data_IF_862078368585
#
_entry.id   IF_862078368585
#
_cell.length_a   1.000
_cell.length_b   1.000
_cell.length_c   1.000
_cell.angle_alpha   90.00
_cell.angle_beta   90.00
_cell.angle_gamma   90.00
#
_symmetry.space_group_name_H-M   'P 1'
#
loop_
_entity.id
_entity.type
_entity.pdbx_description
1 polymer ?
#
# COMPACT_ATOMS: atom_id res chain seq x y z
N UNK A 1 -1.47 5.66 15.42
CA UNK A 1 -1.24 6.90 15.87
C UNK A 1 -0.77 7.11 14.94
N UNK A 2 0.58 7.01 14.19
CA UNK A 2 1.42 7.72 13.01
C UNK A 2 0.55 7.71 12.13
N UNK A 3 0.04 6.04 11.68
CA UNK A 3 -0.20 6.26 10.40
C UNK A 3 -1.66 7.31 9.98
N UNK A 4 -2.35 7.49 11.28
CA UNK A 4 -3.58 8.35 11.51
C UNK A 4 -3.06 9.07 10.96
N UNK A 5 -1.80 10.57 11.69
CA UNK A 5 -1.98 11.49 11.61
C UNK A 5 -0.88 11.65 9.67
N UNK A 6 -0.22 10.71 8.81
CA UNK A 6 0.05 10.62 8.29
C UNK A 6 -1.22 10.54 6.92
N UNK A 7 -2.26 9.76 7.41
CA UNK A 7 -3.75 9.89 6.73
C UNK A 7 -4.28 11.53 6.56
N UNK A 8 -4.01 12.05 7.60
CA UNK A 8 -5.31 13.12 7.66
C UNK A 8 -3.91 14.59 6.88
N UNK A 9 -2.71 14.39 6.90
CA UNK A 9 -1.98 15.03 6.51
C UNK A 9 -1.77 14.83 4.44
N UNK A 10 -2.15 13.65 4.25
CA UNK A 10 -2.27 13.60 2.67
C UNK A 10 -3.47 13.87 2.25
N UNK A 11 -4.42 13.67 2.74
CA UNK A 11 -5.96 14.12 2.60
C UNK A 11 -6.05 15.70 2.92
N UNK A 12 -6.18 16.18 4.34
CA UNK A 12 -6.06 17.92 4.19
C UNK A 12 -5.17 18.41 3.28
N UNK A 13 -3.98 18.55 3.09
CA UNK A 13 -2.78 19.19 2.38
C UNK A 13 -2.35 18.72 1.17
N UNK A 14 -2.47 18.43 0.31
CA UNK A 14 -2.37 17.13 -0.99
C UNK A 14 -1.29 17.98 -1.67
N UNK A 15 -2.00 19.40 -2.33
CA UNK A 15 -1.44 20.60 -3.35
C UNK A 15 0.31 20.61 -2.60
N UNK A 16 -0.06 21.62 -1.54
CA UNK A 16 1.68 21.76 -0.98
C UNK A 16 2.39 20.62 -1.40
N UNK A 17 2.28 19.11 -0.51
CA UNK A 17 2.65 17.91 -0.73
C UNK A 17 3.58 18.15 -2.01
N UNK A 18 2.80 17.41 -3.24
CA UNK A 18 2.68 17.29 -4.36
C UNK A 18 3.43 18.65 -4.90
N UNK A 19 3.15 20.06 -4.54
CA UNK A 19 4.13 20.88 -5.29
C UNK A 19 5.21 21.09 -4.75
N UNK A 20 5.85 20.27 -3.70
CA UNK A 20 7.05 20.39 -3.26
C UNK A 20 7.91 19.41 -4.13
N UNK A 21 7.22 18.42 -4.97
CA UNK A 21 7.78 17.32 -5.81
C UNK A 21 7.78 18.19 -7.45
N UNK A 22 6.89 19.27 -7.37
CA UNK A 22 7.02 19.73 -9.40
C UNK A 22 7.97 21.04 -9.73
N UNK A 23 8.26 21.58 -10.53
CA UNK A 23 8.69 22.50 -10.84
C UNK A 23 7.41 23.73 -10.70
N UNK A 24 8.03 24.88 -10.51
CA UNK A 24 7.02 25.64 -10.51
C UNK A 24 6.25 26.34 -11.68
N UNK A 25 7.44 26.27 -13.01
CA UNK A 25 7.38 26.51 -14.17
C UNK A 25 7.07 25.67 -14.87
N UNK A 26 6.39 24.25 -14.59
CA UNK A 26 6.11 23.24 -15.45
C UNK A 26 4.85 23.77 -15.99
N UNK A 27 4.94 23.62 -17.42
CA UNK A 27 3.64 23.57 -17.82
C UNK A 27 2.73 22.64 -17.81
N UNK A 28 2.20 21.63 -17.48
CA UNK A 28 1.91 20.78 -17.24
C UNK A 28 1.46 20.54 -15.35
N UNK A 29 2.01 21.18 -14.79
CA UNK A 29 1.76 21.45 -13.04
C UNK A 29 0.74 21.19 -12.69
N UNK A 30 -0.53 22.21 -13.51
CA UNK A 30 -2.11 21.85 -13.10
C UNK A 30 -2.68 20.14 -13.36
N UNK A 31 -2.13 19.79 -14.75
CA UNK A 31 -2.78 18.15 -14.65
C UNK A 31 -2.30 17.29 -13.61
N UNK A 32 -0.31 17.40 -13.77
CA UNK A 32 0.38 16.66 -12.29
C UNK A 32 -0.68 17.11 -10.94
N UNK A 33 -0.80 18.21 -10.69
CA UNK A 33 -1.26 18.37 -9.16
C UNK A 33 -2.74 17.67 -9.07
N UNK A 34 -3.50 17.40 -10.19
CA UNK A 34 -5.05 17.01 -10.36
C UNK A 34 -4.59 15.46 -10.56
N UNK A 35 -3.78 14.69 -11.05
CA UNK A 35 -3.70 13.54 -10.92
C UNK A 35 -3.02 13.29 -9.60
N UNK A 36 -2.21 13.36 -9.05
CA UNK A 36 -1.36 13.65 -8.09
C UNK A 36 -1.98 13.55 -6.71
N UNK A 37 -3.13 14.17 -6.49
CA UNK A 37 -4.40 14.32 -5.60
C UNK A 37 -5.06 12.91 -5.49
N UNK A 38 -5.46 12.50 -6.24
CA UNK A 38 -6.09 11.31 -6.52
C UNK A 38 -5.10 9.78 -6.36
N UNK A 39 -3.76 10.30 -6.18
CA UNK A 39 -3.11 8.92 -6.14
C UNK A 39 -2.29 9.30 -5.00
N UNK A 40 -2.38 10.45 -4.02
CA UNK A 40 -2.05 10.62 -2.77
C UNK A 40 -3.25 10.24 -1.93
N UNK A 41 -4.16 10.39 -2.43
CA UNK A 41 -5.26 9.57 -1.76
C UNK A 41 -5.31 8.15 -1.77
N UNK A 42 -5.02 7.66 -2.35
CA UNK A 42 -4.67 6.45 -2.55
C UNK A 42 -3.81 5.94 -1.55
N UNK A 43 -2.46 6.66 -1.89
CA UNK A 43 -1.38 6.39 -0.84
C UNK A 43 -1.84 6.47 0.64
N UNK A 44 -2.93 6.57 1.18
CA UNK A 44 -3.52 6.91 2.17
C UNK A 44 -4.22 6.01 2.67
N UNK A 45 -4.55 5.33 1.81
CA UNK A 45 -5.12 3.86 1.94
C UNK A 45 -4.05 2.45 2.12
N UNK A 46 -3.23 2.98 1.22
CA UNK A 46 -2.42 2.14 0.84
C UNK A 46 -1.21 1.64 2.02
N UNK A 47 -1.02 2.83 2.56
CA UNK A 47 -0.02 3.06 4.23
C UNK A 47 -0.93 2.44 4.97
N UNK A 48 -1.75 2.47 5.28
CA UNK A 48 -3.12 2.23 6.20
C UNK A 48 -2.55 0.09 6.22
N UNK A 49 -3.11 0.00 5.21
CA UNK A 49 -3.17 -1.60 4.72
C UNK A 49 -1.71 -2.04 5.00
N UNK A 50 -0.52 -1.46 5.01
CA UNK A 50 1.13 -1.80 4.64
C UNK A 50 1.81 -1.28 5.98
N UNK A 51 1.29 -0.73 6.55
CA UNK A 51 1.40 -0.91 8.20
C UNK A 51 0.41 -2.09 9.16
N UNK A 52 -0.30 -2.86 9.00
CA UNK A 52 -0.61 -3.53 9.34
C UNK A 52 0.22 -4.71 9.14
N UNK A 53 0.18 -5.27 7.76
CA UNK A 53 1.39 -5.95 7.06
C UNK A 53 3.17 -5.97 7.95
N UNK A 54 3.63 -4.86 7.69
CA UNK A 54 4.93 -4.67 8.04
C UNK A 54 4.64 -5.16 9.44
N UNK A 55 3.85 -4.63 10.93
CA UNK A 55 3.49 -5.12 11.81
C UNK A 55 3.31 -6.44 12.45
N UNK A 56 2.68 -7.46 11.59
CA UNK A 56 2.69 -8.47 11.71
C UNK A 56 3.97 -9.59 10.90
N UNK A 57 4.83 -9.20 10.20
CA UNK A 57 5.93 -9.05 9.67
C UNK A 57 7.13 -8.80 10.74
N UNK A 58 6.80 -7.61 11.62
CA UNK A 58 7.95 -7.08 12.82
C UNK A 58 8.27 -8.66 13.59
N UNK A 59 6.53 -9.01 14.24
CA UNK A 59 6.01 -9.94 15.00
C UNK A 59 6.64 -11.33 14.68
N UNK A 60 6.70 -11.41 13.58
CA UNK A 60 6.63 -13.27 13.20
C UNK A 60 8.39 -13.05 13.31
N UNK A 61 8.92 -12.45 12.37
CA UNK A 61 10.82 -12.02 12.28
C UNK A 61 10.97 -11.97 14.37
N UNK A 62 10.42 -11.33 15.42
CA UNK A 62 10.31 -11.13 16.38
C UNK A 62 11.04 -12.94 16.91
N UNK A 63 9.98 -13.56 16.61
CA UNK A 63 9.51 -14.67 16.68
C UNK A 63 10.81 -16.18 16.22
N UNK A 64 11.48 -15.62 15.37
CA UNK A 64 12.36 -16.31 14.39
C UNK A 64 11.79 -16.47 13.28
N UNK A 65 10.64 -16.42 13.18
CA UNK A 65 9.97 -16.86 11.94
C UNK A 65 9.93 -15.94 10.50
N UNK A 66 11.24 -16.71 9.19
CA UNK A 66 10.90 -15.82 8.51
C UNK A 66 11.06 -16.33 7.07
N UNK A 67 11.13 -17.24 7.02
CA UNK A 67 10.78 -18.14 5.70
C UNK A 67 9.78 -18.51 5.15
N UNK A 68 8.39 -18.90 6.12
CA UNK A 68 7.33 -19.28 5.57
C UNK A 68 6.89 -17.81 5.17
N UNK A 69 6.92 -17.00 6.20
CA UNK A 69 6.41 -15.33 6.05
C UNK A 69 7.00 -14.65 4.44
N UNK A 70 8.38 -14.74 3.99
CA UNK A 70 8.52 -14.07 2.93
C UNK A 70 8.06 -14.84 2.05
N UNK A 71 7.74 -16.65 1.55
CA UNK A 71 6.45 -16.86 0.52
C UNK A 71 5.27 -16.22 0.51
N UNK A 72 4.73 -16.03 1.87
CA UNK A 72 3.65 -15.81 1.41
C UNK A 72 3.38 -14.34 1.36
N UNK A 73 4.50 -13.36 1.51
CA UNK A 73 4.78 -12.24 0.88
C UNK A 73 4.96 -12.22 -0.54
N UNK A 74 5.50 -12.89 -0.89
CA UNK A 74 6.33 -13.27 -2.59
C UNK A 74 4.73 -13.40 -3.12
N UNK A 75 4.25 -14.57 -2.62
CA UNK A 75 2.74 -15.28 -3.52
C UNK A 75 2.26 -13.84 -3.66
N UNK A 76 1.73 -13.05 -2.11
CA UNK A 76 0.51 -12.10 -2.01
C UNK A 76 0.69 -11.04 -3.06
N UNK A 77 2.29 -10.77 -3.15
CA UNK A 77 2.44 -9.32 -4.40
C UNK A 77 2.59 -9.89 -6.13
N UNK A 78 3.13 -10.83 -5.95
CA UNK A 78 3.25 -12.19 -7.37
C UNK A 78 2.03 -12.47 -8.32
N UNK A 79 1.40 -12.66 -7.07
CA UNK A 79 0.16 -13.86 -7.55
C UNK A 79 -1.15 -13.59 -7.23
N UNK A 80 -1.12 -12.29 -6.32
CA UNK A 80 -2.29 -11.12 -6.38
C UNK A 80 -2.02 -10.01 -6.80
N UNK A 81 -1.30 -8.86 -6.17
CA UNK A 81 -0.96 -8.07 -6.28
C UNK A 81 -1.01 -7.73 -7.74
N UNK A 82 0.42 -8.08 -8.40
CA UNK A 82 0.75 -8.08 -10.00
C UNK A 82 -0.51 -8.06 -10.96
N UNK A 83 -1.20 -9.38 -10.64
CA UNK A 83 -2.36 -9.16 -11.61
C UNK A 83 -3.41 -8.62 -11.49
N UNK A 84 -4.12 -8.59 -10.33
CA UNK A 84 -4.83 -7.17 -9.58
C UNK A 84 -4.64 -6.01 -10.50
N UNK A 85 -3.36 -5.40 -10.32
CA UNK A 85 -3.16 -4.28 -10.64
C UNK A 85 -3.21 -4.05 -12.27
N UNK A 86 -2.70 -5.25 -12.98
CA UNK A 86 -2.59 -5.23 -14.53
C UNK A 86 -4.36 -5.53 -14.77
N UNK A 87 -5.41 -6.09 -14.14
CA UNK A 87 -6.66 -6.08 -14.58
C UNK A 87 -7.46 -4.68 -13.76
N UNK A 88 -7.18 -3.96 -12.87
CA UNK A 88 -7.84 -2.72 -12.76
C UNK A 88 -7.16 -1.92 -13.52
N UNK A 89 -5.52 -1.52 -13.47
CA UNK A 89 -5.07 -0.45 -14.30
C UNK A 89 -5.21 -0.80 -15.73
N UNK A 90 -5.34 -1.73 -16.87
CA UNK A 90 -5.37 -2.17 -17.87
C UNK A 90 -6.35 -2.10 -18.76
N UNK A 91 -7.22 -3.40 -17.40
CA UNK A 91 -8.69 -4.24 -18.13
C UNK A 91 -9.82 -3.27 -18.32
N UNK A 92 -9.73 -2.86 -16.97
CA UNK A 92 -11.18 -1.55 -16.55
C UNK A 92 -10.54 -0.62 -16.83
N UNK A 93 -9.58 0.64 -17.08
CA UNK A 93 -9.44 1.62 -17.33
C UNK A 93 -8.99 2.49 -16.43
N UNK A 94 -8.65 2.04 -15.39
CA UNK A 94 -8.57 3.20 -13.95
C UNK A 94 -6.67 3.28 -13.86
N UNK A 95 -6.23 2.99 -14.89
CA UNK A 95 -5.08 3.74 -15.30
C UNK A 95 -4.23 3.54 -14.33
N UNK A 96 -3.27 4.35 -13.63
CA UNK A 96 -2.65 4.50 -12.05
C UNK A 96 -2.99 4.27 -10.91
N UNK A 97 -4.53 4.74 -10.95
CA UNK A 97 -5.44 4.32 -9.46
C UNK A 97 -5.48 3.10 -9.62
N UNK A 98 -6.20 2.44 -10.87
CA UNK A 98 -5.84 0.84 -10.88
C UNK A 98 -4.82 0.13 -10.30
N UNK A 99 -3.29 0.44 -11.11
CA UNK A 99 -2.27 0.02 -10.18
C UNK A 99 -1.42 -0.19 -8.71
N UNK A 100 -2.31 0.95 -8.00
CA UNK A 100 -2.10 1.26 -6.88
C UNK A 100 -2.92 0.79 -5.81
N UNK A 101 -4.22 0.30 -6.69
CA UNK A 101 -5.55 -0.04 -6.11
C UNK A 101 -5.32 -2.05 -5.88
N UNK A 102 -4.80 -2.49 -7.42
CA UNK A 102 -3.89 -3.56 -7.10
C UNK A 102 -3.01 -4.39 -6.32
N UNK A 103 -2.04 -2.97 -5.90
CA UNK A 103 -1.01 -3.49 -4.92
C UNK A 103 -1.55 -3.36 -3.71
N UNK A 104 -2.29 -2.78 -3.12
CA UNK A 104 -3.01 -2.51 -2.25
C UNK A 104 -3.84 -4.12 -1.82
N UNK A 105 -4.29 -4.61 -2.75
CA UNK A 105 -4.53 -5.84 -2.52
C UNK A 105 -4.09 -6.96 -1.80
N UNK A 106 -2.68 -6.30 -3.11
CA UNK A 106 -1.65 -7.82 -2.99
C UNK A 106 -1.02 -7.28 -1.11
N UNK A 107 -0.89 -6.00 -0.63
CA UNK A 107 -0.22 -6.03 0.68
C UNK A 107 -1.74 -6.67 1.93
N UNK A 108 -2.44 -6.17 1.38
CA UNK A 108 -3.85 -6.65 2.43
C UNK A 108 -4.00 -8.06 2.29
N UNK A 109 -3.77 -9.08 1.52
CA UNK A 109 -3.79 -10.63 1.49
C UNK A 109 -2.54 -10.90 2.14
N UNK A 110 -1.58 -10.06 1.83
CA UNK A 110 0.00 -10.55 2.57
C UNK A 110 -0.19 -10.37 4.28
N UNK A 111 -1.26 -8.97 4.80
CA UNK A 111 -1.08 -8.81 5.88
C UNK A 111 -2.45 -10.14 6.82
N UNK A 112 -3.13 -9.99 5.53
CA UNK A 112 -4.13 -11.03 6.59
C UNK A 112 -3.18 -12.60 6.66
N UNK A 113 -2.54 -13.15 5.50
CA UNK A 113 -1.83 -14.30 5.87
C UNK A 113 -0.24 -13.73 7.30
N UNK A 114 0.05 -13.20 7.05
CA UNK A 114 0.69 -13.32 8.55
C UNK A 114 -0.01 -13.01 9.03
N UNK A 115 -0.64 -12.51 9.49
CA UNK A 115 -1.43 -12.21 10.46
C UNK A 115 -1.88 -13.47 11.39
N UNK A 116 -2.69 -14.40 10.20
CA UNK A 116 -2.92 -15.95 10.53
C UNK A 116 -2.25 -16.30 11.14
N UNK A 117 -0.42 -16.56 10.09
CA UNK A 117 0.32 -17.60 10.32
C UNK A 117 0.75 -16.84 12.04
N UNK A 118 1.08 -15.36 12.58
CA UNK A 118 0.75 -15.88 14.02
C UNK A 118 0.21 -16.14 14.65
N UNK A 119 -1.12 -15.45 14.89
CA UNK A 119 -1.53 -16.28 16.04
C UNK A 119 -2.57 -17.78 15.61
N UNK A 120 -2.55 -18.27 14.54
CA UNK A 120 -2.34 -19.45 13.93
C UNK A 120 -1.44 -20.35 15.18
N UNK A 121 0.04 -19.93 15.22
CA UNK A 121 1.08 -20.78 15.83
C UNK A 121 1.89 -20.51 17.58
N UNK A 122 1.63 -19.08 17.34
CA UNK A 122 2.16 -18.44 18.40
C UNK A 122 1.35 -17.73 19.68
N UNK A 123 0.21 -17.21 19.46
CA UNK A 123 -1.00 -16.62 20.14
C UNK A 123 -1.90 -17.52 21.08
N UNK A 124 -1.59 -19.18 20.59
CA UNK A 124 -2.27 -20.06 21.77
C UNK A 124 -1.45 -21.10 22.59
N UNK A 125 -0.33 -19.91 22.98
CA UNK A 125 0.75 -20.72 23.74
C UNK A 125 0.35 -20.05 25.32
#
# INVERSE_FOLDING_TARGET
IAVCITVLVFLIIPEPLIGAFIDPDDPDRLEILAAGTVLLALAALFQTVDAGQVMALGMLRGVQDTRVPMIMAAFSYWVVGVPTSYVLGFMLGFDGVGVWLGLSVGLAVAGVLLQMRFWSRHARV
#
